data_IF_371783503492
#
_entry.id   IF_371783503492
#
_cell.length_a   1.000
_cell.length_b   1.000
_cell.length_c   1.000
_cell.angle_alpha   90.00
_cell.angle_beta   90.00
_cell.angle_gamma   90.00
#
_symmetry.space_group_name_H-M   'P 1'
#
loop_
_entity.id
_entity.type
_entity.pdbx_description
1 polymer ?
#
# COMPACT_ATOMS: atom_id res chain seq x y z
N UNK A 1 -13.85 17.82 -6.79
CA UNK A 1 -13.54 16.82 -5.73
C UNK A 1 -13.01 16.18 -5.41
N UNK A 2 -12.47 15.77 -4.45
CA UNK A 2 -11.70 14.42 -4.52
C UNK A 2 -12.41 13.12 -3.97
N UNK A 3 -12.92 12.17 -4.55
CA UNK A 3 -12.95 11.00 -4.33
C UNK A 3 -12.03 9.86 -4.46
N UNK A 4 -12.41 8.92 -3.59
CA UNK A 4 -11.74 7.90 -3.06
C UNK A 4 -10.47 8.47 -1.70
N UNK A 5 -10.19 7.00 -1.37
CA UNK A 5 -9.47 6.56 -0.43
C UNK A 5 -8.74 5.33 -0.58
N UNK A 6 -7.51 4.55 0.59
CA UNK A 6 -7.37 3.81 0.42
C UNK A 6 -7.16 2.90 1.91
N UNK A 7 -7.43 1.99 2.16
CA UNK A 7 -7.76 1.12 3.57
C UNK A 7 -6.97 0.15 3.78
N UNK A 8 -6.05 0.06 4.68
CA UNK A 8 -5.65 -1.50 5.12
C UNK A 8 -6.34 -2.15 6.00
N UNK A 9 -5.83 -3.21 5.57
CA UNK A 9 -6.57 -4.63 6.58
C UNK A 9 -5.65 -6.06 6.74
N UNK A 10 -5.53 -6.41 7.69
CA UNK A 10 -5.03 -7.78 8.03
C UNK A 10 -5.80 -9.12 8.75
N UNK A 11 -5.73 -10.01 8.46
CA UNK A 11 -6.49 -11.09 8.80
C UNK A 11 -6.25 -11.60 10.54
N UNK A 12 -5.07 -10.87 10.64
CA UNK A 12 -4.63 -10.89 12.59
C UNK A 12 -4.11 -9.55 12.87
N UNK A 13 -4.20 -9.63 13.89
CA UNK A 13 -3.41 -8.62 14.90
C UNK A 13 -2.30 -8.90 15.63
N UNK A 14 -2.09 -10.21 15.47
CA UNK A 14 -0.96 -10.31 16.23
C UNK A 14 -0.32 -11.99 15.53
N UNK A 15 1.12 -11.48 15.51
CA UNK A 15 2.09 -12.55 14.73
C UNK A 15 3.13 -13.05 15.84
N UNK A 16 3.45 -14.31 14.69
CA UNK A 16 4.73 -15.37 15.68
C UNK A 16 5.38 -14.65 14.93
N UNK A 17 7.41 -15.49 15.22
CA UNK A 17 8.30 -14.94 14.14
C UNK A 17 8.11 -15.50 13.28
N UNK A 18 8.89 -15.31 11.76
CA UNK A 18 8.23 -15.80 10.55
C UNK A 18 7.01 -16.04 9.82
N UNK A 19 6.15 -15.53 10.65
CA UNK A 19 4.91 -15.80 9.96
C UNK A 19 4.81 -13.92 9.11
N UNK A 20 4.04 -14.56 7.90
CA UNK A 20 3.77 -13.78 6.94
C UNK A 20 2.50 -13.00 7.19
N UNK A 21 2.73 -11.13 7.40
CA UNK A 21 1.70 -10.54 7.75
C UNK A 21 1.33 -9.65 6.20
N UNK A 22 0.00 -10.75 5.74
CA UNK A 22 -0.47 -10.27 4.75
C UNK A 22 -1.86 -8.56 4.72
N UNK A 23 -1.12 -7.59 4.59
CA UNK A 23 -1.80 -6.36 4.50
C UNK A 23 -2.73 -6.14 3.01
N UNK A 24 -3.51 -6.06 3.36
CA UNK A 24 -4.77 -6.00 1.93
C UNK A 24 -5.39 -4.38 2.27
N UNK A 25 -4.51 -3.82 0.77
CA UNK A 25 -5.06 -2.53 0.69
C UNK A 25 -6.09 -2.48 -0.29
N UNK A 26 -7.28 -1.65 0.41
CA UNK A 26 -8.20 -2.06 -0.18
C UNK A 26 -8.81 -0.03 -0.88
N UNK A 27 -9.37 -0.15 -2.37
CA UNK A 27 -9.71 1.36 -2.55
C UNK A 27 -11.16 1.51 -2.58
N UNK A 28 -11.37 2.47 -2.01
CA UNK A 28 -12.99 2.84 -1.49
C UNK A 28 -13.35 3.85 -2.79
N UNK A 29 -14.63 3.80 -3.49
CA UNK A 29 -14.73 5.28 -4.27
C UNK A 29 -14.08 5.54 -4.84
N UNK A 30 -13.30 5.29 -5.68
CA UNK A 30 -12.03 5.45 -6.38
C UNK A 30 -12.87 6.48 -8.00
N UNK A 31 -12.38 6.91 -8.71
CA UNK A 31 -12.62 7.57 -9.89
C UNK A 31 -11.72 7.86 -10.36
N UNK A 32 -11.15 7.11 -11.63
CA UNK A 32 -10.32 7.17 -13.07
C UNK A 32 -8.53 7.79 -12.57
N UNK A 33 -8.75 7.11 -11.30
CA UNK A 33 -7.60 6.70 -10.19
C UNK A 33 -6.17 6.24 -11.55
N UNK A 34 -5.56 7.08 -11.72
CA UNK A 34 -4.31 6.43 -12.96
C UNK A 34 -2.92 6.45 -11.78
N UNK A 35 -2.39 6.79 -10.76
CA UNK A 35 -1.51 6.46 -9.74
C UNK A 35 -1.93 6.58 -8.01
N UNK A 36 -1.29 6.04 -7.54
CA UNK A 36 -1.57 6.09 -6.08
C UNK A 36 -0.60 5.97 -5.29
N UNK A 37 0.02 6.07 -4.37
CA UNK A 37 1.06 5.92 -3.25
C UNK A 37 0.62 6.45 -2.03
N UNK A 38 1.47 6.09 -0.86
CA UNK A 38 1.21 6.44 -0.19
C UNK A 38 2.05 6.06 1.17
N UNK A 39 2.75 6.01 2.46
CA UNK A 39 3.67 5.44 3.40
C UNK A 39 3.35 5.04 4.68
N UNK A 40 4.21 3.73 4.67
CA UNK A 40 4.11 2.59 5.63
C UNK A 40 4.97 2.42 6.71
N UNK A 41 5.65 3.30 7.52
CA UNK A 41 6.21 3.38 8.56
C UNK A 41 6.20 1.73 9.19
N UNK A 42 7.18 1.21 9.43
CA UNK A 42 7.48 -0.05 10.28
C UNK A 42 8.92 -0.02 11.31
N UNK A 43 8.52 -0.58 11.94
CA UNK A 43 10.45 -0.80 12.93
C UNK A 43 10.89 -2.21 12.17
N UNK A 44 12.01 -1.84 11.43
CA UNK A 44 13.15 -2.70 10.43
C UNK A 44 13.03 -4.14 11.64
N UNK A 45 13.36 -3.81 13.24
CA UNK A 45 13.28 -5.26 14.21
C UNK A 45 12.39 -6.12 14.01
N UNK A 46 11.01 -5.01 13.76
CA UNK A 46 9.75 -6.05 14.02
C UNK A 46 9.16 -6.82 12.50
N UNK A 47 10.06 -6.76 11.55
CA UNK A 47 9.28 -6.89 10.12
C UNK A 47 10.68 -6.42 9.15
N UNK A 48 10.10 -7.38 8.21
CA UNK A 48 11.23 -7.28 6.70
C UNK A 48 9.87 -7.39 5.44
N UNK A 49 9.97 -6.90 4.76
CA UNK A 49 8.87 -6.05 3.11
C UNK A 49 9.87 -7.13 2.32
N UNK A 50 8.78 -8.37 2.45
CA UNK A 50 8.82 -9.34 1.23
C UNK A 50 8.40 -9.09 -0.12
N UNK A 51 6.95 -8.46 -0.38
CA UNK A 51 6.77 -8.30 -1.78
C UNK A 51 5.39 -8.06 -1.50
N UNK A 52 4.93 -7.76 -2.62
CA UNK A 52 3.18 -6.90 -3.41
C UNK A 52 3.10 -8.14 -4.01
N UNK A 53 1.95 -8.56 -4.17
CA UNK A 53 1.08 -9.38 -4.74
C UNK A 53 -0.32 -8.36 -5.14
N UNK A 54 0.22 -8.10 -6.74
CA UNK A 54 -1.32 -7.22 -7.18
C UNK A 54 -2.98 -7.73 -7.52
N UNK A 55 -3.49 -7.88 -7.31
CA UNK A 55 -4.86 -8.09 -7.39
C UNK A 55 -6.09 -7.31 -8.85
N UNK A 56 -6.58 -6.36 -8.11
CA UNK A 56 -7.40 -5.53 -9.21
C UNK A 56 -6.64 -4.44 -9.46
N UNK A 57 -5.13 -4.92 -10.17
CA UNK A 57 -4.35 -3.58 -10.17
C UNK A 57 -4.64 -2.81 -11.74
N UNK A 58 -5.40 -3.56 -12.83
CA UNK A 58 -5.33 -3.62 -14.08
C UNK A 58 -4.15 -3.75 -14.52
N UNK A 59 -2.93 -2.89 -15.25
CA UNK A 59 -1.97 -3.31 -15.82
C UNK A 59 -1.20 -2.01 -15.63
N UNK A 60 -1.15 -1.64 -13.96
CA UNK A 60 -0.58 -0.55 -13.76
C UNK A 60 0.58 -1.29 -13.15
N UNK A 61 2.22 -0.01 -13.46
CA UNK A 61 3.07 0.04 -13.49
C UNK A 61 3.26 -0.23 -11.56
N UNK A 62 4.10 -1.34 -10.95
CA UNK A 62 4.32 -1.24 -9.06
C UNK A 62 5.77 -0.64 -9.80
N UNK A 63 6.34 0.46 -8.75
CA UNK A 63 7.01 1.40 -8.49
C UNK A 63 7.50 1.25 -6.81
N UNK A 64 6.66 0.23 -6.32
CA UNK A 64 6.95 0.13 -4.88
C UNK A 64 8.25 0.05 -4.27
N UNK A 65 8.72 1.00 -3.07
CA UNK A 65 10.04 0.34 -2.67
C UNK A 65 9.88 0.90 -1.02
N UNK A 66 11.01 0.24 -0.42
CA UNK A 66 11.51 0.50 0.62
C UNK A 66 12.66 1.03 1.22
N UNK A 67 12.65 2.14 2.38
CA UNK A 67 13.17 3.21 2.76
C UNK A 67 13.84 3.32 4.24
N UNK A 68 14.97 3.31 4.47
CA UNK A 68 15.42 3.25 5.60
C UNK A 68 15.68 4.85 6.13
N UNK A 69 14.89 5.23 6.86
CA UNK A 69 15.12 6.27 8.24
C UNK A 69 15.53 6.17 8.92
N UNK A 70 15.90 7.82 9.54
CA UNK A 70 16.91 7.53 10.97
C UNK A 70 16.11 6.77 11.93
N UNK A 71 16.70 6.24 12.73
CA UNK A 71 16.52 5.84 14.29
C UNK A 71 15.88 4.17 13.92
N UNK A 72 16.41 3.25 12.57
CA UNK A 72 16.03 1.94 12.54
C UNK A 72 14.40 2.15 12.25
N UNK A 73 13.66 3.05 11.74
CA UNK A 73 12.28 2.79 11.20
C UNK A 73 12.53 2.87 9.72
N UNK A 74 12.25 2.08 8.82
CA UNK A 74 11.27 2.11 7.38
C UNK A 74 10.56 2.44 7.53
N UNK A 75 10.29 2.87 5.88
CA UNK A 75 8.72 3.13 5.63
C UNK A 75 8.78 2.40 4.14
N UNK A 76 8.16 1.88 3.59
CA UNK A 76 7.56 0.89 2.58
C UNK A 76 6.83 2.17 2.14
N UNK A 77 6.87 2.49 0.51
CA UNK A 77 6.12 3.53 0.06
C UNK A 77 5.62 2.39 -1.30
N UNK A 78 4.36 1.49 -1.10
CA UNK A 78 3.64 1.06 -2.19
C UNK A 78 3.03 2.11 -3.24
N UNK A 79 3.58 1.83 -4.45
CA UNK A 79 3.54 2.89 -5.33
C UNK A 79 3.04 2.48 -6.55
N UNK A 80 1.71 2.98 -7.43
CA UNK A 80 1.52 2.11 -8.72
C UNK A 80 1.20 3.37 -9.42
N UNK A 81 1.43 3.21 -11.07
CA UNK A 81 1.12 4.11 -11.37
C UNK A 81 0.57 3.66 -13.07
N UNK A 82 -0.50 4.08 -13.78
CA UNK A 82 -0.47 3.76 -15.11
C UNK A 82 0.37 4.11 -16.07
N UNK A 83 0.86 3.31 -16.47
CA UNK A 83 1.90 3.78 -17.51
C UNK A 83 1.08 3.64 -18.92
N UNK A 84 0.53 4.67 -20.04
CA UNK A 84 0.33 4.03 -21.25
C UNK A 84 -1.18 4.63 -21.27
N UNK A 85 -1.66 3.45 -22.45
CA UNK A 85 -3.42 4.07 -22.39
C UNK A 85 -3.86 2.44 -21.24
N UNK A 86 -3.48 2.44 -19.91
CA UNK A 86 -4.32 1.44 -19.72
C UNK A 86 -5.37 1.85 -19.07
N UNK A 87 -6.24 1.04 -18.29
CA UNK A 87 -7.60 0.98 -17.69
C UNK A 87 -7.46 1.89 -16.55
N UNK A 88 -8.14 2.82 -15.91
CA UNK A 88 -7.96 3.77 -14.58
C UNK A 88 -8.64 2.69 -13.65
N UNK A 89 -8.19 2.90 -12.17
CA UNK A 89 -9.06 2.18 -11.60
C UNK A 89 -10.49 2.84 -11.11
N UNK A 90 -11.77 2.31 -11.05
CA UNK A 90 -12.76 2.88 -10.08
C UNK A 90 -13.58 2.15 -9.45
N UNK A 91 -14.28 2.54 -8.36
CA UNK A 91 -14.94 1.77 -7.83
C UNK A 91 -14.31 1.60 -6.22
N UNK A 92 -14.92 0.66 -5.85
CA UNK A 92 -14.68 -0.27 -4.39
C UNK A 92 -14.21 -1.83 -4.79
N UNK A 93 -12.80 -1.82 -4.19
CA UNK A 93 -12.19 -3.15 -4.44
C UNK A 93 -10.54 -3.40 -3.73
N UNK A 94 -10.25 -4.95 -3.58
CA UNK A 94 -8.95 -5.08 -3.15
C UNK A 94 -8.25 -5.17 -4.34
N UNK A 95 -6.90 -4.28 -4.25
CA UNK A 95 -5.99 -3.58 -5.06
C UNK A 95 -5.01 -4.72 -5.12
N UNK A 96 -4.27 -4.75 -3.92
CA UNK A 96 -3.28 -5.83 -3.99
C UNK A 96 -3.03 -5.77 -2.32
N UNK A 97 -1.89 -6.78 -1.79
CA UNK A 97 -1.64 -7.23 -0.77
C UNK A 97 -0.17 -6.94 -0.80
N UNK A 98 0.18 -6.10 0.67
CA UNK A 98 1.45 -6.13 0.87
C UNK A 98 2.18 -7.07 1.83
N UNK A 99 2.96 -7.65 1.73
CA UNK A 99 3.65 -8.94 2.05
C UNK A 99 4.64 -8.83 3.10
N UNK A 100 4.91 -8.68 4.65
CA UNK A 100 5.78 -8.52 5.49
C UNK A 100 6.04 -9.87 6.24
N UNK A 101 7.73 -9.94 6.37
CA UNK A 101 7.66 -11.47 7.67
C UNK A 101 8.04 -10.57 9.12
N UNK A 102 7.06 -11.16 9.74
CA UNK A 102 7.46 -10.69 11.53
C UNK A 102 8.66 -11.21 12.03
N UNK A 103 9.32 -10.57 12.24
CA UNK A 103 11.07 -11.33 12.47
C UNK A 103 11.18 -11.65 14.50
N UNK A 104 9.94 -11.35 14.70
CA UNK A 104 9.73 -11.69 16.39
C UNK A 104 8.30 -11.79 16.45
N UNK A 105 7.71 -11.84 17.47
CA UNK A 105 6.47 -12.25 17.91
C UNK A 105 6.14 -10.78 18.20
N UNK A 106 4.86 -10.04 17.66
CA UNK A 106 4.94 -8.67 17.31
C UNK A 106 3.46 -8.69 17.22
N UNK A 107 2.97 -7.15 17.76
CA UNK A 107 1.22 -6.89 17.25
C UNK A 107 1.46 -6.29 16.16
N UNK A 108 0.28 -5.90 14.68
CA UNK A 108 0.17 -5.11 13.95
C UNK A 108 -0.23 -3.96 14.38
N UNK A 109 0.53 -2.87 14.36
CA UNK A 109 -0.24 -1.42 14.42
C UNK A 109 0.90 -0.82 14.01
N UNK A 110 0.54 -1.00 12.38
CA UNK A 110 1.13 0.09 11.63
C UNK A 110 -0.20 0.77 10.78
N UNK A 111 -0.41 1.82 10.35
CA UNK A 111 -1.16 2.75 9.87
C UNK A 111 -0.14 3.25 8.39
N UNK A 112 -1.30 3.79 7.20
CA UNK A 112 -1.08 4.15 6.12
C UNK A 112 -0.40 5.91 6.31
N UNK A 113 -0.04 6.61 5.67
CA UNK A 113 0.21 7.91 5.96
C UNK A 113 0.45 8.52 4.41
N UNK A 114 0.36 9.51 4.23
CA UNK A 114 0.69 10.87 2.93
C UNK A 114 0.13 9.70 2.00
N UNK A 115 -0.90 9.84 1.61
CA UNK A 115 -1.76 9.00 0.97
C UNK A 115 -2.20 10.11 -0.33
N UNK A 116 -1.64 9.21 -1.86
CA UNK A 116 -2.14 9.89 -2.68
C UNK A 116 -2.43 9.56 -3.52
N UNK A 117 -3.73 10.18 -4.53
CA UNK A 117 -4.63 9.55 -5.58
C UNK A 117 -4.21 9.84 -6.66
N UNK A 118 -3.79 10.25 -7.68
CA UNK A 118 -4.00 11.23 -9.38
C UNK A 118 -4.58 10.47 -10.06
N UNK A 119 -5.57 11.17 -10.58
CA UNK A 119 -6.71 10.70 -11.44
C UNK A 119 -6.34 10.91 -13.03
N UNK A 120 -7.31 11.00 -13.93
CA UNK A 120 -6.55 10.97 -15.70
C UNK A 120 -6.45 12.17 -15.82
N UNK A 121 -6.98 13.11 -15.25
CA UNK A 121 -6.26 14.28 -15.98
C UNK A 121 -4.98 15.04 -14.91
N UNK A 122 -4.67 14.15 -14.04
CA UNK A 122 -3.38 14.11 -13.42
C UNK A 122 -3.57 15.44 -11.93
N UNK A 123 -4.48 15.27 -11.41
CA UNK A 123 -5.04 16.16 -10.63
C UNK A 123 -4.56 15.31 -8.93
N UNK A 124 -3.87 15.67 -8.28
CA UNK A 124 -3.58 15.34 -7.32
C UNK A 124 -4.57 15.36 -5.91
N UNK A 125 -5.38 14.02 -5.34
CA UNK A 125 -6.12 14.09 -4.14
C UNK A 125 -5.18 13.27 -3.26
N UNK A 126 -5.23 13.66 -2.17
CA UNK A 126 -4.58 13.18 -0.95
C UNK A 126 -6.03 12.74 0.33
N UNK A 127 -5.34 11.81 0.83
CA UNK A 127 -6.74 10.98 1.40
C UNK A 127 -5.91 10.83 2.86
#
# INVERSE_FOLDING_TARGET
KVSGSLSISTPKKQYQKDEIVEIRVKGNDLKAVNALSFALPYDQNDFEFVGVEPLNMKAMENLTYDRLHTNGVKSLYPTFVNIGKQEALNGSEELFVLKLKAKRKVKFELTLKDGILVDKELRMHQF
#
